data_IF_862981237647
#
_entry.id   IF_862981237647
#
_cell.length_a   1.000
_cell.length_b   1.000
_cell.length_c   1.000
_cell.angle_alpha   90.00
_cell.angle_beta   90.00
_cell.angle_gamma   90.00
#
_symmetry.space_group_name_H-M   'P 1'
#
loop_
_entity.id
_entity.type
_entity.pdbx_description
1 polymer ?
#
# COMPACT_ATOMS: atom_id res chain seq x y z
N UNK A 1 18.23 -31.56 13.22
CA UNK A 1 18.58 -30.16 12.75
C UNK A 1 17.79 -30.06 11.76
N UNK A 2 16.69 -29.16 12.31
CA UNK A 2 15.35 -28.62 11.05
C UNK A 2 15.80 -27.30 10.57
N UNK A 3 16.35 -26.99 9.74
CA UNK A 3 16.43 -25.54 9.00
C UNK A 3 15.41 -24.93 8.79
N UNK A 4 15.04 -23.80 9.85
CA UNK A 4 13.97 -23.07 9.64
C UNK A 4 14.28 -22.38 8.22
N UNK A 5 13.35 -22.37 7.06
CA UNK A 5 13.29 -21.89 5.75
C UNK A 5 13.52 -20.37 6.55
N UNK A 6 13.89 -19.26 6.77
CA UNK A 6 13.29 -17.73 6.52
C UNK A 6 12.42 -17.71 4.57
N UNK A 7 11.25 -17.59 4.98
CA UNK A 7 10.62 -16.85 3.36
C UNK A 7 10.73 -15.58 3.23
N UNK A 8 12.06 -15.17 2.62
CA UNK A 8 12.29 -14.02 2.10
C UNK A 8 11.72 -13.86 1.04
N UNK A 9 10.51 -13.55 0.25
CA UNK A 9 10.14 -13.13 -0.98
C UNK A 9 11.02 -11.84 -1.55
N UNK A 10 12.17 -11.90 -2.03
CA UNK A 10 12.91 -11.14 -2.68
C UNK A 10 11.58 -10.52 -4.08
N UNK A 11 11.67 -9.97 -4.25
CA UNK A 11 10.73 -8.86 -5.18
C UNK A 11 11.60 -8.05 -6.20
N UNK A 12 12.29 -8.87 -7.40
CA UNK A 12 12.93 -8.16 -7.92
C UNK A 12 12.60 -7.17 -9.10
N UNK A 13 11.97 -5.89 -9.03
CA UNK A 13 11.54 -4.77 -10.01
C UNK A 13 12.49 -4.86 -11.40
N UNK A 14 12.77 -5.96 -12.13
CA UNK A 14 13.56 -4.82 -13.45
C UNK A 14 12.51 -4.27 -14.19
N UNK A 15 12.67 -2.86 -13.69
CA UNK A 15 12.18 -2.06 -14.51
C UNK A 15 12.83 -1.99 -15.81
N UNK A 16 11.78 -2.15 -17.18
CA UNK A 16 12.55 -2.34 -18.48
C UNK A 16 12.90 -0.90 -19.20
N UNK A 17 13.18 0.28 -18.57
CA UNK A 17 14.04 1.39 -19.45
C UNK A 17 15.80 1.30 -19.55
N UNK A 18 16.11 0.08 -18.99
CA UNK A 18 17.43 -0.79 -19.24
C UNK A 18 16.74 -1.30 -20.87
N UNK A 19 17.62 -0.66 -21.94
CA UNK A 19 17.54 -1.78 -22.49
C UNK A 19 19.06 -3.29 -23.29
N UNK A 20 18.41 -3.84 -21.70
CA UNK A 20 18.77 -4.91 -21.51
C UNK A 20 18.51 -6.20 -22.43
N UNK A 21 19.17 -6.26 -23.07
CA UNK A 21 18.95 -7.34 -23.62
C UNK A 21 18.57 -8.86 -22.57
N UNK A 22 17.60 -9.98 -22.90
CA UNK A 22 17.50 -10.60 -22.45
C UNK A 22 18.39 -11.59 -22.25
N UNK A 23 19.78 -11.56 -21.02
CA UNK A 23 20.57 -11.63 -20.92
C UNK A 23 20.72 -13.06 -19.81
N UNK A 24 21.01 -14.35 -20.43
CA UNK A 24 21.30 -15.46 -19.71
C UNK A 24 22.04 -14.56 -18.41
N UNK A 25 22.75 -13.63 -18.27
CA UNK A 25 23.76 -12.95 -17.62
C UNK A 25 22.85 -12.24 -16.21
N UNK A 26 21.48 -12.12 -16.23
CA UNK A 26 21.17 -11.56 -15.83
C UNK A 26 20.06 -12.82 -14.32
N UNK A 27 20.16 -13.98 -15.31
CA UNK A 27 19.42 -15.15 -14.45
C UNK A 27 20.52 -15.91 -14.02
N UNK A 28 22.05 -15.53 -14.14
CA UNK A 28 23.21 -16.66 -13.67
C UNK A 28 23.77 -15.33 -12.29
N UNK A 29 23.34 -14.16 -12.40
CA UNK A 29 23.47 -13.18 -11.25
C UNK A 29 22.59 -13.52 -10.42
N UNK A 30 21.15 -13.57 -10.80
CA UNK A 30 20.57 -14.48 -9.49
C UNK A 30 20.35 -15.31 -8.53
N UNK A 31 21.06 -16.27 -9.87
CA UNK A 31 21.37 -17.69 -9.29
C UNK A 31 22.18 -17.66 -8.15
N UNK A 32 23.22 -16.83 -8.81
CA UNK A 32 24.95 -16.83 -8.01
C UNK A 32 24.72 -15.79 -6.78
N UNK A 33 23.66 -15.09 -6.42
CA UNK A 33 23.34 -14.42 -5.40
C UNK A 33 22.35 -15.38 -4.47
N UNK A 34 21.83 -15.97 -5.09
CA UNK A 34 21.07 -17.19 -4.21
C UNK A 34 21.85 -18.13 -3.62
N UNK A 35 22.47 -18.57 -4.49
CA UNK A 35 23.72 -19.62 -3.97
C UNK A 35 24.39 -19.22 -2.59
N UNK A 36 25.18 -17.62 -2.82
CA UNK A 36 26.08 -16.76 -1.97
C UNK A 36 25.15 -17.16 -0.62
N UNK A 37 24.09 -16.71 -0.78
CA UNK A 37 22.41 -16.27 0.54
C UNK A 37 22.20 -17.55 1.43
N UNK A 38 22.89 -18.77 0.44
CA UNK A 38 21.83 -20.21 1.00
C UNK A 38 20.44 -20.13 0.82
N UNK A 39 19.68 -18.94 0.00
CA UNK A 39 18.57 -19.02 -0.52
C UNK A 39 17.93 -20.13 -1.75
N UNK A 40 16.42 -20.13 -1.63
CA UNK A 40 16.35 -20.99 -3.14
C UNK A 40 15.11 -20.09 -3.52
N UNK A 41 15.13 -19.24 -4.81
CA UNK A 41 14.29 -19.00 -5.36
C UNK A 41 13.06 -19.95 -5.82
N UNK A 42 12.11 -19.49 -5.63
CA UNK A 42 10.71 -20.20 -5.99
C UNK A 42 10.25 -19.65 -7.20
N UNK A 43 10.84 -20.12 -8.48
CA UNK A 43 10.33 -19.65 -9.52
C UNK A 43 8.94 -19.45 -9.78
N UNK A 44 8.05 -20.46 -9.38
CA UNK A 44 6.76 -21.15 -9.39
C UNK A 44 5.84 -19.42 -9.38
N UNK A 45 5.98 -18.41 -8.28
CA UNK A 45 5.94 -17.49 -6.96
C UNK A 45 5.93 -16.29 -8.29
N UNK A 46 7.12 -16.38 -9.24
CA UNK A 46 7.54 -14.66 -10.03
C UNK A 46 6.43 -15.02 -11.32
N UNK A 47 6.02 -13.90 -11.40
CA UNK A 47 5.31 -13.86 -12.71
C UNK A 47 6.16 -12.07 -13.43
N UNK A 48 5.82 -12.48 -14.71
CA UNK A 48 6.58 -11.34 -15.45
C UNK A 48 5.96 -10.82 -16.02
N UNK A 49 5.51 -9.07 -16.14
CA UNK A 49 4.10 -8.10 -16.45
C UNK A 49 5.27 -7.57 -17.70
N UNK A 50 4.66 -7.51 -18.97
CA UNK A 50 4.56 -6.62 -19.58
C UNK A 50 4.51 -4.78 -19.74
N UNK A 51 5.85 -4.14 -19.79
CA UNK A 51 5.44 -2.89 -19.76
C UNK A 51 5.82 -2.36 -21.12
N UNK A 52 5.12 -2.18 -21.89
CA UNK A 52 5.57 -1.59 -23.77
C UNK A 52 6.14 -2.54 -24.21
N UNK A 53 5.99 -3.64 -24.23
CA UNK A 53 7.15 -4.57 -24.48
C UNK A 53 6.12 -5.78 -25.52
N UNK A 54 7.05 -5.54 -27.39
CA UNK A 54 5.99 -6.01 -28.03
C UNK A 54 6.26 -7.64 -27.18
N UNK A 55 5.27 -8.46 -27.75
CA UNK A 55 4.88 -9.92 -27.75
C UNK A 55 5.70 -10.81 -27.52
N UNK A 56 6.58 -11.00 -29.23
CA UNK A 56 7.25 -12.08 -29.45
C UNK A 56 8.47 -12.06 -28.20
N UNK A 57 8.93 -10.54 -27.77
CA UNK A 57 10.38 -10.52 -27.08
C UNK A 57 9.45 -10.77 -25.43
N UNK A 58 8.13 -10.74 -25.53
CA UNK A 58 8.09 -11.19 -23.74
C UNK A 58 8.05 -12.27 -23.89
N UNK A 59 7.21 -13.24 -24.71
CA UNK A 59 7.39 -14.71 -24.85
C UNK A 59 8.57 -15.09 -24.71
N UNK A 60 9.83 -15.12 -25.36
CA UNK A 60 11.22 -15.40 -25.39
C UNK A 60 11.51 -14.58 -24.10
N UNK A 61 11.26 -13.62 -23.35
CA UNK A 61 11.80 -13.60 -21.90
C UNK A 61 11.23 -13.97 -20.92
N UNK A 62 9.80 -14.03 -20.49
CA UNK A 62 9.07 -15.47 -20.15
C UNK A 62 9.60 -16.69 -20.04
N UNK A 63 10.08 -17.45 -20.99
CA UNK A 63 10.79 -18.88 -21.18
C UNK A 63 11.87 -19.12 -20.95
N UNK A 64 12.87 -17.65 -20.97
CA UNK A 64 14.60 -17.93 -20.54
C UNK A 64 13.99 -17.81 -19.13
N UNK A 65 13.54 -16.97 -18.62
CA UNK A 65 13.12 -16.72 -17.16
C UNK A 65 12.64 -17.75 -16.33
N UNK A 66 11.49 -18.62 -16.76
CA UNK A 66 11.14 -19.92 -16.28
C UNK A 66 9.95 -19.39 -15.61
N UNK A 67 8.86 -17.82 -15.97
CA UNK A 67 8.38 -17.39 -14.84
C UNK A 67 6.90 -17.03 -15.42
N UNK A 68 5.77 -17.13 -14.82
CA UNK A 68 4.31 -17.00 -15.40
C UNK A 68 4.29 -15.67 -16.14
N UNK A 69 3.59 -15.58 -16.93
CA UNK A 69 2.86 -14.13 -17.55
C UNK A 69 1.66 -13.32 -16.49
N UNK A 70 2.38 -12.49 -15.70
CA UNK A 70 0.87 -11.69 -14.83
C UNK A 70 0.19 -10.51 -15.95
N UNK A 71 -1.06 -10.17 -15.54
CA UNK A 71 -1.37 -9.48 -16.04
C UNK A 71 -1.28 -7.98 -15.04
N UNK A 72 -1.94 -6.56 -15.66
CA UNK A 72 -2.14 -5.37 -14.88
C UNK A 72 -3.65 -5.22 -14.44
N UNK A 73 -4.05 -4.89 -12.99
CA UNK A 73 -2.97 -3.73 -12.26
C UNK A 73 -2.86 -5.41 -11.00
N UNK A 74 -1.55 -5.41 -10.69
CA UNK A 74 -1.04 -6.46 -9.96
C UNK A 74 -0.80 -5.55 -8.68
N UNK A 75 -0.61 -6.68 -7.64
CA UNK A 75 -0.48 -6.04 -6.40
C UNK A 75 0.77 -6.22 -5.72
N UNK A 76 1.77 -5.06 -5.42
CA UNK A 76 2.86 -5.10 -4.83
C UNK A 76 2.89 -4.16 -3.23
N UNK A 77 3.78 -5.00 -2.49
CA UNK A 77 3.65 -4.86 -1.40
C UNK A 77 2.51 -4.27 -0.37
N UNK A 78 0.94 -4.82 -0.98
CA UNK A 78 -0.55 -4.19 -0.55
C UNK A 78 -0.76 -3.44 -1.20
N UNK A 79 -0.10 -2.82 -2.19
CA UNK A 79 -0.27 -1.48 -3.15
C UNK A 79 -0.78 -1.76 -4.57
N UNK A 80 -1.84 -1.58 -5.37
CA UNK A 80 -1.83 -2.00 -6.47
C UNK A 80 -1.28 -1.07 -7.57
N UNK A 81 -0.14 -1.76 -8.49
CA UNK A 81 0.66 -0.95 -9.53
C UNK A 81 0.13 -1.56 -11.09
N UNK A 82 -0.09 -0.27 -11.54
CA UNK A 82 -0.65 -0.20 -12.83
C UNK A 82 -0.07 0.72 -14.29
N UNK A 83 0.33 0.56 -14.93
CA UNK A 83 0.30 1.81 -16.14
C UNK A 83 -0.22 3.13 -16.53
N UNK A 84 -1.63 2.48 -16.48
CA UNK A 84 -2.48 3.24 -16.61
C UNK A 84 -3.23 4.12 -14.74
N UNK A 85 -3.56 5.11 -14.74
CA UNK A 85 -4.27 5.42 -13.64
C UNK A 85 -5.11 4.37 -12.95
N UNK A 86 -4.89 5.06 -11.66
CA UNK A 86 -5.26 3.39 -10.82
C UNK A 86 -6.60 3.68 -10.94
N UNK A 87 -7.57 2.76 -10.59
CA UNK A 87 -9.20 3.07 -10.50
C UNK A 87 -9.57 2.85 -8.92
N UNK A 88 -10.51 3.38 -8.66
CA UNK A 88 -11.32 3.51 -7.24
C UNK A 88 -11.25 1.89 -7.16
N UNK A 89 -11.19 0.99 -7.68
CA UNK A 89 -11.45 -0.58 -7.31
C UNK A 89 -10.18 -1.02 -7.21
N UNK A 90 -9.10 -0.78 -7.56
CA UNK A 90 -8.03 -1.07 -7.13
C UNK A 90 -8.07 -0.49 -5.52
N UNK A 91 -8.11 0.28 -4.64
CA UNK A 91 -8.22 0.68 -3.11
C UNK A 91 -9.29 -0.21 -2.27
N UNK A 92 -9.69 -1.34 -2.87
CA UNK A 92 -11.01 -1.80 -2.00
C UNK A 92 -10.73 -2.44 -1.11
N UNK A 93 -9.21 -3.10 -1.40
CA UNK A 93 -8.37 -3.93 -0.05
C UNK A 93 -8.08 -2.98 0.71
N UNK A 94 -8.05 -1.91 0.54
CA UNK A 94 -7.48 -0.96 1.88
C UNK A 94 -8.61 -0.69 2.62
N UNK A 95 -10.34 0.02 1.80
CA UNK A 95 -11.43 0.13 2.47
C UNK A 95 -11.76 -1.63 3.21
N UNK A 96 -11.33 -2.83 2.33
CA UNK A 96 -11.96 -4.00 3.17
C UNK A 96 -10.99 -4.27 4.67
N UNK A 97 -9.75 -4.12 4.35
CA UNK A 97 -9.17 -4.13 5.76
C UNK A 97 -9.49 -3.26 6.65
N UNK A 98 -9.87 -1.59 6.77
CA UNK A 98 -10.23 -0.92 8.17
C UNK A 98 -12.15 -1.67 8.18
N UNK A 99 -12.79 -2.10 7.26
CA UNK A 99 -13.92 -2.43 7.76
C UNK A 99 -13.67 -3.78 8.66
N UNK A 100 -13.00 -4.39 8.33
CA UNK A 100 -12.01 -5.98 8.72
C UNK A 100 -12.14 -5.56 10.60
N UNK A 101 -10.79 -4.31 10.69
CA UNK A 101 -10.57 -4.12 11.80
C UNK A 101 -11.64 -3.07 12.55
N UNK A 102 -12.54 -2.83 11.96
CA UNK A 102 -13.81 -2.26 12.66
C UNK A 102 -14.29 -3.27 13.72
N UNK A 103 -14.74 -3.82 12.76
CA UNK A 103 -15.89 -5.05 13.49
C UNK A 103 -14.84 -6.08 14.62
N UNK A 104 -13.71 -6.47 14.10
CA UNK A 104 -12.73 -6.50 15.36
C UNK A 104 -12.62 -6.01 16.48
N UNK A 105 -12.35 -4.77 16.69
CA UNK A 105 -11.85 -4.28 17.87
C UNK A 105 -12.93 -3.20 18.78
N UNK A 106 -13.99 -2.75 17.79
CA UNK A 106 -14.71 -2.01 18.23
C UNK A 106 -15.99 -2.14 19.43
N UNK A 107 -16.00 -3.75 19.63
CA UNK A 107 -17.45 -3.92 19.99
C UNK A 107 -16.89 -3.88 21.88
N UNK A 108 -15.77 -3.75 22.51
CA UNK A 108 -15.40 -4.26 24.14
C UNK A 108 -14.88 -2.55 24.04
N UNK A 109 -14.33 -1.84 23.39
CA UNK A 109 -13.84 -0.16 24.11
C UNK A 109 -15.14 0.88 24.03
N UNK A 110 -14.69 1.43 25.12
CA UNK A 110 -15.23 2.90 25.65
C UNK A 110 -15.10 3.68 24.98
N UNK A 111 -15.54 4.76 25.17
CA UNK A 111 -15.74 5.75 23.93
C UNK A 111 -13.96 6.32 23.94
N UNK A 112 -13.04 6.70 25.13
CA UNK A 112 -11.83 7.09 24.85
C UNK A 112 -10.82 6.31 24.35
N UNK A 113 -11.44 4.61 24.38
CA UNK A 113 -10.71 3.43 23.44
C UNK A 113 -10.79 3.46 22.02
N UNK A 114 -12.28 4.14 21.42
CA UNK A 114 -12.56 4.17 20.26
C UNK A 114 -12.18 5.25 19.63
N UNK A 115 -12.08 6.57 20.42
CA UNK A 115 -11.09 7.26 19.77
C UNK A 115 -9.55 7.11 20.01
N UNK A 116 -8.77 5.99 20.61
CA UNK A 116 -7.27 5.89 20.33
C UNK A 116 -7.42 4.72 19.07
N UNK A 117 -8.40 4.13 19.16
CA UNK A 117 -8.12 3.10 17.82
C UNK A 117 -8.70 3.71 16.34
N UNK A 118 -9.67 4.88 16.43
CA UNK A 118 -9.74 5.57 15.36
C UNK A 118 -8.68 6.38 14.36
N UNK A 119 -7.44 6.65 15.83
CA UNK A 119 -6.23 7.67 15.60
C UNK A 119 -4.78 6.42 15.31
N UNK A 120 -4.78 5.31 16.14
CA UNK A 120 -3.72 4.69 15.90
C UNK A 120 -3.91 3.46 15.18
N UNK A 121 -5.27 3.03 14.65
CA UNK A 121 -5.29 1.54 13.54
C UNK A 121 -6.23 2.08 12.79
N UNK A 122 -7.33 2.57 12.38
CA UNK A 122 -7.79 3.12 11.65
C UNK A 122 -7.52 4.26 10.68
N UNK A 123 -6.92 5.20 10.94
CA UNK A 123 -5.75 6.33 10.72
C UNK A 123 -5.02 5.86 9.57
N UNK A 124 -3.83 5.04 10.33
CA UNK A 124 -2.16 4.53 9.96
C UNK A 124 -2.90 3.25 8.62
N UNK A 125 -3.74 2.44 8.50
CA UNK A 125 -4.09 1.44 7.78
C UNK A 125 -3.82 2.22 6.54
N UNK A 126 -4.32 3.43 6.03
CA UNK A 126 -4.63 3.98 4.79
C UNK A 126 -3.00 4.33 4.23
N UNK A 127 -2.43 4.97 5.71
CA UNK A 127 -1.13 5.82 5.16
C UNK A 127 -0.36 5.43 4.34
N UNK A 128 0.31 4.18 4.46
CA UNK A 128 0.92 3.54 3.47
C UNK A 128 1.03 3.71 1.84
N UNK A 129 -0.16 3.64 1.60
CA UNK A 129 -1.03 3.81 0.16
C UNK A 129 -1.02 5.30 -0.04
N UNK A 130 -1.66 6.19 1.27
CA UNK A 130 -1.24 7.57 0.91
C UNK A 130 -0.09 8.31 0.86
N UNK A 131 0.81 7.39 1.15
CA UNK A 131 2.49 7.56 1.02
C UNK A 131 3.27 7.89 -0.25
N UNK A 132 2.58 7.24 -1.25
CA UNK A 132 2.38 6.52 -2.66
C UNK A 132 1.15 7.34 -3.62
N UNK A 133 0.37 7.33 -3.17
CA UNK A 133 -0.82 7.68 -4.05
C UNK A 133 -2.08 8.57 -3.64
N UNK A 134 -2.42 9.83 -4.40
CA UNK A 134 -3.02 10.59 -4.19
C UNK A 134 -4.22 10.16 -4.31
N UNK A 135 -5.09 9.69 -3.13
CA UNK A 135 -6.63 8.05 -3.11
C UNK A 135 -7.11 9.17 -3.61
N UNK A 136 -8.81 8.37 -4.14
CA UNK A 136 -9.88 9.07 -4.60
C UNK A 136 -10.60 9.45 -3.76
N UNK A 137 -10.91 11.00 -3.97
CA UNK A 137 -12.08 11.29 -2.70
C UNK A 137 -13.04 10.29 -1.82
N UNK A 138 -13.62 9.37 -2.77
CA UNK A 138 -14.64 8.15 -2.32
C UNK A 138 -14.10 7.46 -1.78
N UNK A 139 -12.75 7.38 -2.05
CA UNK A 139 -12.33 5.87 -0.94
C UNK A 139 -11.64 6.36 0.46
N UNK A 140 -11.94 7.78 0.94
CA UNK A 140 -10.68 8.55 1.81
C UNK A 140 -12.72 9.05 2.45
N UNK A 141 -13.49 9.02 1.68
CA UNK A 141 -15.04 8.81 2.16
C UNK A 141 -15.17 7.39 2.85
N UNK A 142 -14.94 6.67 2.22
CA UNK A 142 -15.81 5.07 2.40
C UNK A 142 -14.24 5.29 4.32
N UNK A 143 -12.96 5.38 4.01
CA UNK A 143 -12.50 4.72 5.32
C UNK A 143 -13.12 6.12 6.79
N UNK A 144 -13.45 6.87 6.15
CA UNK A 144 -14.44 8.15 6.86
C UNK A 144 -15.62 7.89 7.26
N UNK A 145 -16.13 6.90 6.81
CA UNK A 145 -17.48 6.09 6.94
C UNK A 145 -16.69 5.01 8.50
N UNK A 146 -16.14 4.30 8.18
CA UNK A 146 -15.48 3.43 9.17
C UNK A 146 -15.25 4.29 10.63
N UNK A 147 -14.35 5.32 10.44
CA UNK A 147 -13.63 5.90 11.76
C UNK A 147 -15.07 6.89 12.27
N UNK A 148 -16.42 7.00 11.63
CA UNK A 148 -17.23 7.90 12.24
C UNK A 148 -17.85 6.68 13.02
N UNK A 149 -18.22 5.87 12.15
CA UNK A 149 -18.65 4.29 13.05
C UNK A 149 -18.33 3.88 14.26
N UNK A 150 -16.58 3.88 14.10
CA UNK A 150 -15.85 3.73 15.37
C UNK A 150 -16.14 4.53 16.08
N UNK A 151 -15.80 5.30 16.34
CA UNK A 151 -16.13 6.52 16.99
C UNK A 151 -17.40 6.44 17.80
N UNK A 152 -18.35 6.58 17.05
CA UNK A 152 -19.72 7.39 17.56
C UNK A 152 -20.74 6.07 17.88
N UNK A 153 -20.41 5.17 17.11
CA UNK A 153 -21.20 3.71 17.71
C UNK A 153 -20.68 2.38 17.73
N UNK A 154 -19.31 2.19 18.17
CA UNK A 154 -18.77 1.13 17.97
C UNK A 154 -18.66 -0.04 17.05
N UNK A 155 -18.57 -0.99 17.62
CA UNK A 155 -18.98 -2.49 16.18
C UNK A 155 -20.89 -2.25 16.34
N UNK A 156 -21.59 -1.82 17.07
CA UNK A 156 -23.01 -2.32 16.75
C UNK A 156 -23.63 -1.36 15.98
N UNK A 157 -24.11 -2.51 15.04
CA UNK A 157 -24.41 -2.12 13.58
C UNK A 157 -25.98 -1.57 14.09
N UNK A 158 -26.92 -2.02 14.97
CA UNK A 158 -28.31 -1.59 15.56
C UNK A 158 -28.22 -0.47 16.42
N UNK A 159 -26.77 0.36 16.54
CA UNK A 159 -26.82 1.41 17.90
C UNK A 159 -26.72 2.66 16.59
N UNK A 160 -27.67 3.19 16.27
CA UNK A 160 -28.50 4.50 16.04
C UNK A 160 -28.64 5.52 16.63
N UNK A 161 -27.45 5.68 17.38
CA UNK A 161 -27.08 7.06 18.22
C UNK A 161 -26.47 7.65 16.92
N UNK A 162 -26.94 9.28 17.01
CA UNK A 162 -26.48 10.47 16.48
C UNK A 162 -25.24 10.78 16.72
N UNK A 163 -24.12 11.04 15.92
CA UNK A 163 -23.32 11.45 16.32
C UNK A 163 -22.99 12.89 17.32
N UNK A 164 -22.05 13.01 18.15
CA UNK A 164 -22.20 13.88 18.74
C UNK A 164 -21.74 15.45 18.73
N UNK A 165 -21.10 15.54 17.73
CA UNK A 165 -20.83 16.29 17.17
C UNK A 165 -20.23 16.03 15.50
N UNK A 166 -20.36 17.47 14.64
CA UNK A 166 -20.17 17.51 13.34
C UNK A 166 -18.62 16.39 12.72
N UNK A 167 -18.46 15.89 11.91
CA UNK A 167 -16.72 15.36 11.90
C UNK A 167 -15.90 16.41 11.00
N UNK A 168 -16.08 18.05 10.91
CA UNK A 168 -15.06 18.35 11.11
C UNK A 168 -14.55 19.25 12.20
N UNK A 169 -15.65 19.10 13.42
CA UNK A 169 -14.64 19.45 14.84
C UNK A 169 -14.25 18.19 15.73
N UNK A 170 -14.40 16.86 14.97
CA UNK A 170 -13.26 16.41 15.31
C UNK A 170 -12.07 16.12 14.66
N UNK A 171 -11.53 16.72 14.00
CA UNK A 171 -10.29 17.22 13.32
C UNK A 171 -9.67 18.23 14.08
N UNK A 172 -10.05 19.05 14.79
CA UNK A 172 -10.04 20.34 15.23
C UNK A 172 -9.13 19.68 16.26
N UNK A 173 -7.50 20.66 16.27
CA UNK A 173 -6.57 20.26 17.82
C UNK A 173 -7.14 19.95 18.96
N UNK A 174 -6.84 18.87 19.72
CA UNK A 174 -7.02 18.98 21.54
C UNK A 174 -7.33 20.38 22.36
N UNK A 175 -6.08 21.21 21.94
CA UNK A 175 -5.97 22.49 22.80
C UNK A 175 -6.87 23.35 22.20
N UNK A 176 -7.39 23.28 21.14
CA UNK A 176 -8.90 24.12 20.01
C UNK A 176 -10.33 23.14 20.84
N UNK A 177 -10.40 22.50 21.67
CA UNK A 177 -11.54 21.71 22.32
C UNK A 177 -12.23 20.47 21.25
N UNK A 178 -11.46 20.10 20.17
CA UNK A 178 -11.66 19.57 19.47
C UNK A 178 -10.92 17.58 19.53
N UNK A 179 -11.29 16.65 18.90
CA UNK A 179 -10.64 15.54 19.05
C UNK A 179 -9.48 15.23 18.29
N UNK A 180 -8.63 15.46 17.34
CA UNK A 180 -7.10 15.52 17.22
C UNK A 180 -7.10 14.54 16.21
N UNK A 181 -8.33 14.30 15.55
CA UNK A 181 -8.35 12.62 14.56
C UNK A 181 -7.82 13.54 13.19
N UNK A 182 -6.70 12.65 12.38
CA UNK A 182 -6.75 13.76 11.66
C UNK A 182 -7.27 13.72 9.89
N UNK A 183 -7.67 14.83 9.39
CA UNK A 183 -7.88 15.22 8.09
C UNK A 183 -7.78 14.39 7.36
N UNK A 184 -7.94 13.05 6.67
CA UNK A 184 -7.16 11.90 5.69
C UNK A 184 -6.98 12.78 4.57
N UNK A 185 -7.59 13.79 4.27
CA UNK A 185 -7.25 14.31 2.66
C UNK A 185 -6.43 14.89 3.21
N UNK A 186 -5.73 16.08 3.96
CA UNK A 186 -4.67 16.74 4.07
C UNK A 186 -3.45 15.96 4.36
N UNK A 187 -3.78 15.14 5.10
CA UNK A 187 -3.06 14.07 5.66
C UNK A 187 -2.48 13.35 4.22
N UNK A 188 -2.91 12.95 3.16
CA UNK A 188 -2.20 12.19 2.05
C UNK A 188 -1.61 13.53 1.03
N UNK A 189 -2.41 14.56 0.93
CA UNK A 189 -1.48 15.74 0.51
C UNK A 189 -0.26 15.91 1.03
N UNK A 190 0.13 16.22 2.56
CA UNK A 190 1.31 16.69 3.35
C UNK A 190 2.23 15.11 2.52
N UNK A 191 1.27 13.94 2.88
CA UNK A 191 2.37 12.73 2.65
C UNK A 191 3.48 12.74 1.24
N UNK A 192 2.80 13.13 0.43
CA UNK A 192 3.00 13.30 -1.06
C UNK A 192 3.97 14.49 -1.28
N UNK A 193 3.78 15.69 -0.29
CA UNK A 193 4.66 16.67 -0.80
C UNK A 193 5.74 16.47 -0.16
N UNK A 194 5.87 15.68 0.89
CA UNK A 194 7.16 15.27 1.29
C UNK A 194 7.74 14.73 0.28
N UNK A 195 7.75 13.94 -0.77
CA UNK A 195 8.53 13.57 -1.78
C UNK A 195 8.97 14.71 -2.77
N UNK A 196 8.24 15.67 -3.19
CA UNK A 196 8.46 16.94 -3.33
C UNK A 196 9.26 17.75 -2.84
N UNK A 197 9.50 17.80 -1.87
CA UNK A 197 10.31 19.04 -0.80
C UNK A 197 12.17 17.74 -0.98
N UNK A 198 11.99 16.75 -0.50
CA UNK A 198 13.35 15.80 -1.31
C UNK A 198 13.80 16.10 -2.47
N UNK A 199 12.70 16.07 -3.27
CA UNK A 199 13.22 16.45 -4.42
C UNK A 199 14.23 17.94 -4.91
N UNK A 200 13.20 18.68 -3.97
CA UNK A 200 13.75 20.12 -3.85
C UNK A 200 14.94 20.63 -3.22
N UNK A 201 15.34 19.78 -2.38
CA UNK A 201 15.94 20.06 -1.54
C UNK A 201 17.75 18.65 -1.93
N UNK A 202 17.21 18.23 -3.04
CA UNK A 202 18.64 17.70 -3.90
C UNK A 202 19.00 16.29 -3.02
N UNK A 203 18.69 15.69 -2.32
CA UNK A 203 18.60 14.73 -1.40
C UNK A 203 19.40 14.02 -2.00
N UNK A 204 20.23 13.06 -1.73
CA UNK A 204 20.97 11.90 -2.13
C UNK A 204 20.13 11.01 -2.05
N UNK A 205 19.10 10.39 -2.71
CA UNK A 205 18.19 9.29 -2.75
C UNK A 205 17.96 8.88 -3.94
N UNK A 206 17.76 7.52 -4.29
CA UNK A 206 17.38 7.23 -5.87
C UNK A 206 16.21 7.90 -6.23
N UNK A 207 15.42 8.27 -5.68
CA UNK A 207 14.30 8.97 -6.39
C UNK A 207 14.57 10.27 -7.07
N UNK A 208 15.44 10.85 -6.28
CA UNK A 208 16.18 12.66 -6.62
C UNK A 208 16.92 12.12 -8.24
N UNK A 209 17.84 10.81 -8.08
CA UNK A 209 18.60 10.52 -9.26
C UNK A 209 17.61 9.73 -10.09
N UNK A 210 15.75 9.74 -10.03
CA UNK A 210 15.52 9.23 -11.22
C UNK A 210 14.69 10.08 -12.01
N UNK A 211 14.69 11.63 -11.37
CA UNK A 211 13.76 13.03 -12.36
C UNK A 211 15.15 13.86 -12.27
#
# INVERSE_FOLDING_TARGET
MQLKFLRISISLYICSMIKISPSPFLKNILHQFVESIGLRVNFDKYFMVPINVPADKFHMLAKTFGCSKGSQPFTYLGLPLSITNSSVADFEPIVSRCEHQLISTASFLSEAGRLEITNAVLTTLPTFAMSTFLLPKTIIKQVDKFRKHCLWRGSDDNNRKPPRTGWPMVYVPKDEGGLGVLNLRTHNECLLLKHLHKIYTRQDIPLVQLV
#
